data_IF_350109721795
#
_entry.id   IF_350109721795
#
_cell.length_a   1.000
_cell.length_b   1.000
_cell.length_c   1.000
_cell.angle_alpha   90.00
_cell.angle_beta   90.00
_cell.angle_gamma   90.00
#
_symmetry.space_group_name_H-M   'P 1'
#
loop_
_entity.id
_entity.type
_entity.pdbx_description
1 polymer ?
#
# COMPACT_ATOMS: atom_id res chain seq x y z
N UNK A 1 21.25 8.61 -4.57
CA UNK A 1 21.26 7.99 -3.06
C UNK A 1 19.58 8.23 -2.71
N UNK A 2 18.78 6.93 -2.26
CA UNK A 2 17.40 6.98 -1.98
C UNK A 2 17.58 7.37 -0.17
N UNK A 3 15.98 8.14 -0.42
CA UNK A 3 15.81 8.85 1.06
C UNK A 3 14.30 8.50 1.21
N UNK A 4 13.34 8.65 2.01
CA UNK A 4 12.63 8.34 2.47
C UNK A 4 11.00 9.00 3.55
N UNK A 5 10.27 9.94 2.99
CA UNK A 5 9.92 10.65 3.63
C UNK A 5 8.19 9.89 3.52
N UNK A 6 7.74 10.17 5.24
CA UNK A 6 6.53 10.82 4.69
C UNK A 6 5.01 11.16 4.93
N UNK A 7 4.07 10.76 4.27
CA UNK A 7 2.86 11.70 4.40
C UNK A 7 1.42 11.00 4.05
N UNK A 8 0.94 11.85 4.73
CA UNK A 8 -0.71 11.19 4.86
C UNK A 8 -0.89 10.08 3.54
N UNK A 9 -1.85 9.43 3.39
CA UNK A 9 -2.04 8.28 2.79
C UNK A 9 -2.86 8.83 2.08
N UNK A 10 -2.42 8.55 0.55
CA UNK A 10 -3.42 9.23 -0.52
C UNK A 10 -3.07 10.59 -1.27
N UNK A 11 -2.00 11.38 -0.39
CA UNK A 11 -1.43 12.60 -0.81
C UNK A 11 -0.07 12.36 -1.24
N UNK A 12 0.42 10.96 -1.81
CA UNK A 12 1.78 10.78 -2.46
C UNK A 12 2.13 11.91 -3.51
N UNK A 13 1.39 11.99 -4.31
CA UNK A 13 1.72 12.39 -5.55
C UNK A 13 1.58 13.84 -5.41
N UNK A 14 1.17 14.51 -4.51
CA UNK A 14 0.97 15.42 -4.51
C UNK A 14 2.22 16.46 -3.10
N UNK A 15 2.35 15.11 -2.50
CA UNK A 15 4.02 15.24 -1.63
C UNK A 15 5.16 15.76 -2.23
N UNK A 16 5.28 14.45 -3.43
CA UNK A 16 6.20 14.37 -4.51
C UNK A 16 6.72 15.28 -5.66
N UNK A 17 5.17 15.89 -5.92
CA UNK A 17 5.13 17.21 -6.82
C UNK A 17 5.58 18.66 -5.50
N UNK A 18 5.15 18.87 -4.85
CA UNK A 18 5.61 19.73 -3.55
C UNK A 18 7.20 19.13 -3.51
N UNK A 19 7.67 18.53 -3.29
CA UNK A 19 8.98 18.28 -3.12
C UNK A 19 9.60 18.53 -4.25
N UNK A 20 9.41 18.46 -5.84
CA UNK A 20 10.23 18.65 -6.45
C UNK A 20 10.24 19.99 -6.98
N UNK A 21 9.56 20.67 -6.42
CA UNK A 21 9.59 22.02 -6.47
C UNK A 21 10.91 23.03 -6.19
N UNK A 22 11.33 22.51 -5.42
CA UNK A 22 12.99 22.52 -4.07
C UNK A 22 14.01 21.91 -5.12
N UNK A 23 13.46 20.88 -6.00
CA UNK A 23 14.60 20.78 -7.13
C UNK A 23 14.00 21.47 -8.68
N UNK A 24 13.31 22.43 -9.19
CA UNK A 24 12.72 23.27 -10.35
C UNK A 24 14.32 23.21 -11.01
N UNK A 25 15.61 23.58 -11.01
CA UNK A 25 16.51 23.49 -11.90
C UNK A 25 17.05 22.20 -12.18
N UNK A 26 16.78 20.88 -11.35
CA UNK A 26 17.17 19.95 -11.72
C UNK A 26 16.02 18.99 -13.37
N UNK A 27 16.90 18.73 -14.15
CA UNK A 27 16.17 17.93 -15.48
C UNK A 27 15.58 16.93 -15.47
N UNK A 28 16.01 16.34 -14.58
CA UNK A 28 15.15 14.98 -13.84
C UNK A 28 14.73 15.26 -12.28
N UNK A 29 13.30 15.37 -11.98
CA UNK A 29 12.69 15.32 -11.14
C UNK A 29 13.36 13.92 -9.76
N UNK A 30 14.04 14.47 -8.82
CA UNK A 30 14.19 13.58 -7.45
C UNK A 30 13.04 12.84 -7.07
N UNK A 31 11.90 13.23 -6.62
CA UNK A 31 11.14 12.72 -5.72
C UNK A 31 9.68 12.35 -6.88
N UNK A 32 9.24 10.67 -6.11
CA UNK A 32 8.51 10.12 -6.80
C UNK A 32 7.61 9.33 -6.07
N UNK A 33 6.70 8.42 -6.65
CA UNK A 33 6.23 7.61 -5.28
C UNK A 33 5.84 6.17 -6.54
N UNK A 34 6.71 5.31 -5.42
CA UNK A 34 6.35 3.87 -5.71
C UNK A 34 5.35 3.47 -6.24
N UNK A 35 5.31 3.06 -7.41
CA UNK A 35 3.60 2.14 -7.81
C UNK A 35 4.12 0.66 -7.92
N UNK A 36 3.22 -0.04 -8.30
CA UNK A 36 2.97 -1.26 -9.02
C UNK A 36 1.70 -1.74 -9.52
N UNK A 37 2.00 -2.72 -10.44
CA UNK A 37 0.91 -3.08 -11.40
C UNK A 37 0.04 -3.80 -10.08
N UNK A 38 -1.07 -3.85 -10.33
CA UNK A 38 -2.58 -5.04 -10.01
C UNK A 38 -3.10 -4.68 -10.77
N UNK A 39 -3.68 -6.48 -10.87
CA UNK A 39 -4.33 -7.12 -11.79
C UNK A 39 -5.84 -7.71 -11.49
N UNK A 40 -6.65 -7.45 -12.36
CA UNK A 40 -8.11 -8.39 -11.82
C UNK A 40 -9.10 -8.79 -13.10
N UNK A 41 -9.86 -9.78 -12.96
CA UNK A 41 -10.61 -10.41 -13.91
C UNK A 41 -11.85 -10.08 -14.08
N UNK A 42 -12.55 -9.34 -14.99
CA UNK A 42 -14.26 -8.67 -14.77
C UNK A 42 -14.66 -9.01 -15.95
N UNK A 43 -15.80 -9.46 -15.92
CA UNK A 43 -16.46 -10.50 -17.19
C UNK A 43 -15.54 -10.99 -18.40
N UNK A 44 -14.71 -11.99 -17.65
CA UNK A 44 -13.92 -12.86 -18.99
C UNK A 44 -12.36 -12.10 -19.01
N UNK A 45 -12.33 -10.45 -18.81
CA UNK A 45 -11.40 -9.69 -19.14
C UNK A 45 -10.06 -9.65 -18.46
N UNK A 46 -9.06 -9.87 -18.50
CA UNK A 46 -8.05 -9.30 -17.96
C UNK A 46 -7.26 -8.05 -17.91
N UNK A 47 -7.68 -7.13 -16.79
CA UNK A 47 -7.14 -6.00 -16.64
C UNK A 47 -5.95 -5.95 -15.57
N UNK A 48 -5.04 -4.40 -15.63
CA UNK A 48 -3.68 -3.98 -15.50
C UNK A 48 -3.99 -2.64 -14.80
N UNK A 49 -3.59 -2.25 -14.01
CA UNK A 49 -3.57 -0.79 -13.57
C UNK A 49 -3.07 -0.94 -12.26
N UNK A 50 -2.34 0.66 -12.41
CA UNK A 50 -1.10 0.95 -11.28
C UNK A 50 -2.01 1.11 -9.65
N UNK A 51 -1.21 0.60 -8.99
CA UNK A 51 -1.74 1.45 -7.46
C UNK A 51 -0.15 1.88 -6.41
N UNK A 52 -0.48 2.49 -5.82
CA UNK A 52 0.76 3.01 -4.69
C UNK A 52 1.36 1.79 -3.86
N UNK A 53 2.40 1.34 -3.69
CA UNK A 53 3.03 0.19 -3.57
C UNK A 53 3.18 0.47 -1.73
N UNK A 54 3.41 1.32 -1.62
CA UNK A 54 3.94 1.74 -0.28
C UNK A 54 3.09 3.09 0.25
N UNK A 55 1.98 3.06 0.37
CA UNK A 55 0.96 3.80 0.99
C UNK A 55 1.40 4.60 2.03
N UNK A 56 1.53 5.93 1.86
CA UNK A 56 2.01 7.00 3.07
C UNK A 56 3.43 7.61 2.72
N UNK A 57 4.36 6.76 1.52
CA UNK A 57 5.50 7.04 1.51
C UNK A 57 6.07 7.85 0.19
N UNK A 58 7.03 8.58 0.02
CA UNK A 58 7.75 8.98 -1.27
C UNK A 58 8.78 8.97 -1.09
N UNK A 59 9.81 8.42 -2.26
CA UNK A 59 11.09 8.58 -2.26
C UNK A 59 11.46 9.52 -2.87
N UNK A 60 13.14 9.80 -2.55
CA UNK A 60 13.72 10.74 -3.11
C UNK A 60 15.11 10.35 -3.58
N UNK A 61 15.64 10.42 -4.96
CA UNK A 61 16.41 10.24 -5.65
C UNK A 61 17.85 11.21 -5.61
N UNK A 62 18.16 11.20 -4.44
CA UNK A 62 19.14 12.86 -4.85
C UNK A 62 20.76 12.50 -4.40
N UNK A 63 21.03 13.47 -4.89
CA UNK A 63 22.98 13.61 -3.71
C UNK A 63 22.91 15.04 -2.72
N UNK A 64 21.85 15.99 -2.89
CA UNK A 64 21.68 16.73 -2.13
C UNK A 64 20.55 16.84 -0.76
N UNK A 65 21.10 16.56 0.17
CA UNK A 65 20.69 16.23 1.68
C UNK A 65 20.04 17.63 1.55
N UNK A 66 20.98 18.45 2.06
CA UNK A 66 20.19 19.93 2.52
C UNK A 66 18.80 20.39 1.54
N UNK A 67 18.94 20.19 0.77
CA UNK A 67 17.75 20.86 0.00
C UNK A 67 16.24 19.88 0.31
N UNK A 68 16.57 18.55 0.25
CA UNK A 68 15.50 17.81 0.98
C UNK A 68 15.42 18.23 2.61
N UNK A 69 16.05 18.16 3.37
CA UNK A 69 15.54 18.68 4.43
C UNK A 69 15.25 20.35 4.10
N UNK A 70 15.60 21.22 3.55
CA UNK A 70 14.62 22.21 3.45
C UNK A 70 13.33 22.47 3.22
N UNK A 71 13.34 21.20 1.82
CA UNK A 71 11.99 20.93 1.56
C UNK A 71 10.92 20.48 2.64
N UNK A 72 11.48 19.52 3.25
CA UNK A 72 10.77 18.58 4.54
C UNK A 72 9.84 19.74 5.30
N UNK A 73 11.12 20.61 5.69
CA UNK A 73 11.12 21.60 6.95
C UNK A 73 9.75 22.44 6.18
N UNK A 74 9.81 23.08 5.31
CA UNK A 74 8.97 24.33 4.30
C UNK A 74 7.36 23.63 4.54
N UNK A 75 7.63 22.32 4.13
CA UNK A 75 6.34 21.21 4.07
C UNK A 75 6.03 20.82 5.31
N UNK A 76 6.25 21.12 6.86
CA UNK A 76 5.73 20.89 7.66
C UNK A 76 4.64 20.85 7.62
N UNK A 77 3.37 19.30 8.19
CA UNK A 77 2.25 19.37 8.18
C UNK A 77 2.00 18.17 6.49
N UNK A 78 2.42 18.39 5.66
CA UNK A 78 2.31 16.90 5.06
C UNK A 78 3.17 16.31 4.88
N UNK A 79 4.54 16.15 4.66
CA UNK A 79 5.93 15.26 5.15
C UNK A 79 6.58 15.73 6.43
N UNK A 80 7.27 14.19 6.61
CA UNK A 80 7.98 14.22 7.69
C UNK A 80 9.36 13.25 7.26
N UNK A 81 10.65 12.79 7.88
CA UNK A 81 11.46 11.77 8.18
C UNK A 81 10.81 10.69 8.56
N UNK A 82 11.30 8.97 8.46
CA UNK A 82 11.12 8.29 8.70
C UNK A 82 11.15 8.33 10.76
N UNK A 83 12.28 9.05 11.13
CA UNK A 83 12.73 9.29 12.51
C UNK A 83 12.35 10.52 12.98
N UNK A 84 11.55 10.95 12.58
CA UNK A 84 10.42 12.25 13.10
C UNK A 84 9.69 11.96 14.05
N UNK A 85 9.73 12.83 15.61
CA UNK A 85 9.03 12.88 16.52
C UNK A 85 10.17 13.01 17.94
N UNK A 86 11.30 13.24 17.91
CA UNK A 86 12.12 13.67 19.20
C UNK A 86 11.53 15.32 19.28
N UNK A 87 11.73 15.72 20.38
CA UNK A 87 12.10 17.10 20.61
C UNK A 87 12.85 17.77 19.73
N UNK A 88 14.15 17.45 19.51
CA UNK A 88 15.53 17.76 19.13
C UNK A 88 15.30 17.87 17.34
N UNK A 89 14.28 16.82 17.17
CA UNK A 89 14.30 16.62 15.26
C UNK A 89 12.50 16.22 15.32
N UNK A 90 11.95 17.23 15.02
CA UNK A 90 9.80 17.66 15.14
C UNK A 90 9.88 16.61 13.38
N UNK A 91 10.75 16.90 12.56
CA UNK A 91 10.40 16.54 11.59
C UNK A 91 11.28 15.64 10.85
N UNK A 92 12.15 14.95 11.90
CA UNK A 92 13.53 14.15 11.62
C UNK A 92 14.71 14.86 11.16
N UNK A 93 15.40 13.65 10.57
CA UNK A 93 16.33 14.21 9.14
C UNK A 93 16.75 13.34 8.01
N UNK A 94 17.56 13.57 7.42
CA UNK A 94 17.29 12.93 6.44
C UNK A 94 18.28 11.56 6.56
N UNK A 95 17.76 10.49 6.84
CA UNK A 95 18.38 9.10 6.77
C UNK A 95 18.64 8.03 5.68
N UNK A 96 19.76 8.23 4.64
CA UNK A 96 19.76 7.57 3.34
C UNK A 96 19.28 5.82 3.55
N UNK A 97 18.28 5.24 2.69
CA UNK A 97 18.20 3.87 2.70
C UNK A 97 19.08 2.92 2.49
N UNK A 98 19.52 1.82 3.29
CA UNK A 98 20.47 0.95 3.13
C UNK A 98 20.84 0.41 1.75
N UNK A 99 22.24 0.34 1.27
CA UNK A 99 22.26 -0.03 0.45
C UNK A 99 21.87 -0.97 -0.34
N UNK A 100 21.37 -2.31 0.35
CA UNK A 100 20.86 -3.48 0.06
C UNK A 100 19.71 -3.32 -0.15
N UNK A 101 18.90 -2.07 0.51
CA UNK A 101 16.93 -1.97 0.01
C UNK A 101 17.30 -0.94 -1.21
N UNK A 102 17.89 -0.24 -1.31
CA UNK A 102 17.86 0.72 -2.35
C UNK A 102 18.14 -0.67 -3.79
N UNK A 103 19.14 -0.96 -3.44
CA UNK A 103 19.45 -1.87 -4.76
C UNK A 103 18.27 -2.89 -5.14
N UNK A 104 17.70 -3.55 -4.17
CA UNK A 104 16.57 -4.12 -4.12
C UNK A 104 15.45 -3.63 -5.29
N UNK A 105 14.61 -2.56 -4.46
CA UNK A 105 13.90 -1.81 -5.15
C UNK A 105 14.11 -1.02 -6.19
N UNK A 106 15.42 -0.85 -6.77
CA UNK A 106 15.88 -0.41 -8.29
C UNK A 106 15.73 -1.88 -9.05
N UNK A 107 16.30 -3.14 -8.78
CA UNK A 107 15.95 -4.41 -9.52
C UNK A 107 14.91 -4.36 -9.54
N UNK A 108 13.31 -4.39 -8.48
CA UNK A 108 11.84 -4.44 -8.79
C UNK A 108 12.12 -3.68 -9.78
N UNK A 109 12.15 -2.05 -10.00
CA UNK A 109 11.91 -1.19 -10.96
C UNK A 109 11.89 -1.39 -12.20
N UNK A 110 13.54 -2.53 -12.47
CA UNK A 110 14.05 -2.84 -13.69
C UNK A 110 14.03 -1.50 -14.53
N UNK A 111 14.67 -0.55 -14.56
CA UNK A 111 14.70 0.93 -14.64
C UNK A 111 13.08 1.64 -15.50
N UNK A 112 12.51 0.63 -14.92
CA UNK A 112 11.14 1.93 -15.21
C UNK A 112 10.84 2.92 -15.13
N UNK A 113 11.08 4.13 -15.91
CA UNK A 113 10.69 5.53 -16.12
C UNK A 113 9.85 6.10 -15.00
N UNK A 114 8.64 5.35 -15.13
CA UNK A 114 7.35 5.86 -14.29
C UNK A 114 7.47 5.28 -12.51
N UNK A 115 8.50 4.15 -12.43
CA UNK A 115 8.44 4.07 -10.93
C UNK A 115 7.77 3.15 -10.91
N UNK A 116 7.47 2.05 -11.42
CA UNK A 116 6.37 1.10 -11.49
C UNK A 116 6.97 0.02 -11.48
N UNK A 117 7.10 -0.89 -10.49
CA UNK A 117 6.70 -2.43 -10.08
C UNK A 117 5.90 -3.01 -11.59
N UNK A 118 6.62 -3.59 -12.46
CA UNK A 118 5.81 -4.55 -13.56
C UNK A 118 5.54 -5.49 -13.18
N UNK A 119 4.69 -6.67 -13.59
CA UNK A 119 4.10 -7.92 -13.09
C UNK A 119 5.87 -8.58 -13.68
N UNK A 120 5.46 -9.73 -12.93
CA UNK A 120 6.75 -10.52 -13.13
C UNK A 120 6.23 -11.87 -13.91
N UNK A 121 7.45 -11.70 -15.25
CA UNK A 121 7.00 -13.64 -15.38
C UNK A 121 6.97 -15.08 -14.01
N UNK A 122 6.74 -15.33 -14.72
CA UNK A 122 6.45 -16.44 -13.42
C UNK A 122 6.15 -17.83 -14.50
N UNK A 123 6.94 -18.83 -14.11
CA UNK A 123 6.90 -20.63 -14.95
C UNK A 123 6.37 -21.32 -12.88
N UNK A 124 5.25 -21.71 -13.09
CA UNK A 124 4.33 -22.49 -12.26
C UNK A 124 4.40 -23.94 -13.19
N UNK A 125 4.31 -25.25 -11.97
CA UNK A 125 4.41 -26.48 -12.43
C UNK A 125 2.81 -26.98 -12.40
N UNK A 126 2.00 -28.11 -12.60
CA UNK A 126 1.06 -28.26 -12.31
C UNK A 126 0.34 -28.45 -10.68
N UNK A 127 1.32 -28.72 -9.56
CA UNK A 127 1.13 -28.40 -8.53
C UNK A 127 0.61 -26.63 -7.56
N UNK A 128 1.01 -26.01 -8.65
CA UNK A 128 1.56 -24.51 -8.22
C UNK A 128 2.29 -24.02 -7.81
N UNK A 129 3.64 -24.70 -8.02
CA UNK A 129 4.97 -24.34 -7.44
C UNK A 129 5.52 -23.59 -8.40
N UNK A 130 6.31 -22.20 -7.77
CA UNK A 130 6.97 -21.45 -8.62
C UNK A 130 8.42 -21.80 -9.31
N UNK A 131 8.53 -22.53 -10.47
CA UNK A 131 9.75 -23.32 -10.71
C UNK A 131 10.75 -22.02 -10.79
N UNK A 132 10.77 -21.30 -12.12
CA UNK A 132 11.28 -20.01 -12.14
C UNK A 132 10.70 -18.62 -11.83
N UNK A 133 11.00 -17.53 -11.91
CA UNK A 133 10.71 -16.26 -11.83
C UNK A 133 11.37 -15.22 -12.86
N UNK A 134 11.31 -14.25 -13.28
CA UNK A 134 12.37 -13.69 -13.79
C UNK A 134 12.72 -12.35 -12.97
N UNK A 135 13.80 -11.58 -12.89
CA UNK A 135 14.26 -10.64 -12.86
C UNK A 135 14.90 -11.17 -10.91
N UNK A 136 14.88 -9.93 -10.26
CA UNK A 136 14.69 -10.15 -8.40
C UNK A 136 13.82 -11.06 -8.21
N UNK A 137 13.07 -11.28 -8.38
CA UNK A 137 11.48 -12.53 -7.89
C UNK A 137 11.87 -13.61 -8.02
N UNK A 138 12.95 -13.89 -9.17
CA UNK A 138 13.45 -15.35 -9.15
C UNK A 138 14.47 -15.85 -7.68
N UNK A 139 15.76 -14.85 -7.60
CA UNK A 139 16.26 -14.78 -6.22
C UNK A 139 15.64 -14.83 -5.17
N UNK A 140 14.39 -13.91 -5.22
CA UNK A 140 13.09 -14.28 -3.57
C UNK A 140 12.60 -15.29 -3.84
N UNK A 141 12.46 -16.31 -4.58
CA UNK A 141 11.55 -17.30 -4.23
C UNK A 141 11.53 -18.33 -3.13
N UNK A 142 12.41 -18.05 -2.68
CA UNK A 142 12.73 -18.64 -0.76
C UNK A 142 11.99 -17.66 -0.06
N UNK A 143 11.65 -16.72 -0.33
CA UNK A 143 11.09 -15.60 0.25
C UNK A 143 9.77 -15.40 0.04
N UNK A 144 9.37 -16.12 -0.88
CA UNK A 144 7.25 -16.01 -1.42
C UNK A 144 6.58 -16.98 -0.26
N UNK A 145 6.23 -15.91 0.82
CA UNK A 145 5.06 -16.90 1.99
C UNK A 145 4.10 -16.99 1.33
N UNK A 146 3.22 -16.66 0.01
CA UNK A 146 1.79 -16.84 -0.04
C UNK A 146 1.98 -17.06 -1.86
N UNK A 147 1.61 -18.24 -2.37
CA UNK A 147 1.15 -17.79 -3.71
C UNK A 147 0.02 -17.66 -4.01
N UNK A 148 -1.01 -17.21 -4.73
CA UNK A 148 -2.01 -16.70 -5.18
C UNK A 148 -2.41 -16.87 -6.85
N UNK A 149 -1.67 -18.01 -7.64
CA UNK A 149 -1.23 -17.77 -8.74
C UNK A 149 -2.62 -17.84 -9.81
N UNK A 150 -3.97 -17.98 -9.39
CA UNK A 150 -5.04 -17.86 -10.08
C UNK A 150 -5.48 -16.45 -9.98
N UNK A 151 -5.43 -15.71 -9.19
CA UNK A 151 -5.19 -13.82 -9.05
C UNK A 151 -4.14 -13.04 -9.35
N UNK A 152 -3.02 -14.05 -10.04
CA UNK A 152 -1.70 -13.48 -10.39
C UNK A 152 -0.96 -12.60 -9.98
N UNK A 153 -0.84 -12.75 -8.49
CA UNK A 153 0.02 -12.72 -7.26
C UNK A 153 0.40 -12.94 -6.14
N UNK A 154 1.95 -12.91 -5.75
CA UNK A 154 2.83 -13.58 -4.91
C UNK A 154 2.52 -12.30 -3.79
N UNK A 155 3.20 -13.26 -3.12
CA UNK A 155 3.62 -12.41 -1.89
C UNK A 155 5.27 -12.69 -1.30
N UNK A 156 5.76 -11.88 -1.23
CA UNK A 156 6.87 -12.05 -0.74
C UNK A 156 7.30 -10.90 1.27
N UNK A 157 8.34 -11.66 1.91
CA UNK A 157 8.33 -11.05 3.19
C UNK A 157 9.85 -10.26 2.42
N UNK A 158 10.26 -9.03 3.33
CA UNK A 158 11.38 -8.54 2.82
C UNK A 158 11.04 -7.66 3.99
N UNK A 159 12.89 -7.03 4.42
CA UNK A 159 13.04 -6.16 5.29
C UNK A 159 13.08 -4.70 4.46
N UNK A 160 12.31 -3.92 4.69
CA UNK A 160 12.12 -2.84 4.06
C UNK A 160 11.42 -1.62 4.73
N UNK A 161 12.12 -0.26 4.55
CA UNK A 161 11.50 0.82 5.24
C UNK A 161 11.75 0.44 6.61
N UNK A 162 12.67 -0.22 7.28
CA UNK A 162 13.19 -0.09 8.63
C UNK A 162 12.32 -1.43 9.27
N UNK A 163 11.26 -1.99 8.54
CA UNK A 163 10.81 -3.07 9.68
C UNK A 163 10.57 -4.33 8.18
N UNK A 164 9.77 -5.57 8.42
CA UNK A 164 9.47 -6.59 8.36
C UNK A 164 8.13 -6.65 7.37
N UNK A 165 7.87 -6.55 6.14
CA UNK A 165 6.84 -6.28 5.73
C UNK A 165 6.69 -7.21 4.24
N UNK A 166 5.42 -7.55 4.17
CA UNK A 166 4.60 -8.41 3.32
C UNK A 166 4.53 -7.44 2.14
N UNK A 167 4.98 -7.73 1.17
CA UNK A 167 5.15 -7.24 -0.29
C UNK A 167 3.98 -8.02 -1.54
N UNK A 168 3.00 -7.41 -1.93
CA UNK A 168 2.11 -8.15 -3.06
C UNK A 168 2.39 -7.77 -4.54
N UNK A 169 3.01 -8.58 -4.82
CA UNK A 169 3.43 -8.69 -6.28
C UNK A 169 2.76 -9.09 -7.50
N UNK A 170 2.33 -8.40 -8.09
CA UNK A 170 2.09 -9.14 -9.35
C UNK A 170 2.73 -9.90 -10.10
N UNK A 171 1.91 -10.72 -10.97
CA UNK A 171 3.03 -11.86 -11.72
C UNK A 171 2.34 -11.70 -12.91
N UNK A 172 2.47 -12.62 -14.04
CA UNK A 172 1.95 -13.31 -15.62
C UNK A 172 2.75 -14.44 -15.72
N UNK A 173 1.84 -15.33 -16.35
CA UNK A 173 2.32 -16.42 -17.25
C UNK A 173 2.31 -16.50 -18.57
N UNK A 174 2.87 -17.37 -19.04
CA UNK A 174 3.05 -17.23 -20.49
C UNK A 174 1.54 -17.54 -21.34
N UNK A 175 0.65 -18.22 -20.13
CA UNK A 175 -0.45 -18.68 -21.10
C UNK A 175 -1.67 -17.76 -20.35
N UNK A 176 -1.26 -16.24 -19.94
CA UNK A 176 -2.54 -15.15 -19.51
C UNK A 176 -2.83 -14.65 -20.97
N UNK A 177 -3.89 -14.46 -21.01
CA UNK A 177 -4.85 -13.48 -22.42
C UNK A 177 -4.28 -12.51 -22.21
N UNK A 178 -4.25 -11.77 -23.47
CA UNK A 178 -3.73 -9.79 -23.59
C UNK A 178 -4.82 -9.52 -22.40
N UNK A 179 -4.02 -8.32 -22.10
CA UNK A 179 -3.97 -7.29 -20.95
C UNK A 179 -4.88 -6.33 -21.37
N UNK A 180 -5.59 -5.78 -20.79
CA UNK A 180 -6.54 -4.60 -20.96
C UNK A 180 -5.70 -3.84 -19.89
N UNK A 181 -5.36 -2.29 -20.52
CA UNK A 181 -5.06 -1.11 -19.72
C UNK A 181 -6.30 -0.54 -19.87
N UNK A 182 -6.88 0.00 -18.81
CA UNK A 182 -7.87 0.60 -18.77
C UNK A 182 -7.50 2.56 -18.79
N UNK A 183 -8.26 3.34 -19.55
CA UNK A 183 -7.88 4.26 -19.74
C UNK A 183 -7.96 5.40 -18.18
N UNK A 184 -7.00 6.20 -17.45
CA UNK A 184 -6.82 6.49 -16.69
C UNK A 184 -8.23 7.50 -16.18
N UNK A 185 -8.33 6.94 -15.07
CA UNK A 185 -9.81 7.49 -14.42
C UNK A 185 -10.57 6.72 -13.54
N UNK A 186 -11.56 6.98 -12.68
CA UNK A 186 -12.18 6.42 -11.67
C UNK A 186 -12.44 5.17 -11.95
N UNK A 187 -11.97 3.51 -12.04
CA UNK A 187 -12.94 2.68 -12.12
C UNK A 187 -13.21 2.50 -10.67
N UNK A 188 -14.88 3.43 -10.89
CA UNK A 188 -15.54 2.85 -9.49
C UNK A 188 -16.67 1.45 -10.22
N UNK A 189 -16.15 0.53 -9.49
CA UNK A 189 -17.33 -0.73 -9.40
C UNK A 189 -18.67 -0.29 -9.33
N UNK A 190 -19.20 0.69 -8.76
CA UNK A 190 -20.58 0.96 -9.15
C UNK A 190 -21.24 1.27 -9.54
N UNK A 191 -20.13 2.09 -11.06
CA UNK A 191 -21.07 2.62 -12.44
C UNK A 191 -20.91 1.30 -13.51
N UNK A 192 -20.77 0.19 -13.00
CA UNK A 192 -21.38 -0.79 -14.14
C UNK A 192 -22.76 -1.63 -13.46
N UNK A 193 -23.76 -0.72 -13.46
CA UNK A 193 -25.16 -1.09 -12.73
C UNK A 193 -25.27 -2.35 -13.93
N UNK A 194 -25.31 -3.87 -13.09
CA UNK A 194 -25.27 -5.26 -13.66
C UNK A 194 -25.77 -5.80 -12.48
N UNK A 195 -26.64 -5.77 -11.32
CA UNK A 195 -27.33 -6.28 -10.26
C UNK A 195 -26.20 -7.08 -9.45
N UNK A 196 -25.56 -6.96 -8.40
CA UNK A 196 -24.63 -7.62 -7.76
C UNK A 196 -25.37 -7.14 -5.82
N UNK A 197 -26.25 -8.35 -5.30
CA UNK A 197 -26.65 -8.32 -4.46
C UNK A 197 -25.72 -8.44 -3.21
N UNK A 198 -25.33 -7.25 -1.96
CA UNK A 198 -24.33 -7.60 -0.95
C UNK A 198 -25.33 -8.36 -0.23
N UNK A 199 -24.53 -9.48 -0.27
CA UNK A 199 -25.32 -10.68 1.00
C UNK A 199 -23.76 -11.43 1.31
N UNK A 200 -22.87 -11.31 0.68
CA UNK A 200 -21.40 -12.59 1.41
C UNK A 200 -20.41 -12.08 2.59
N UNK A 201 -20.86 -11.00 2.81
CA UNK A 201 -19.93 -10.49 3.99
C UNK A 201 -20.13 -10.81 5.47
N UNK A 202 -21.18 -11.94 5.52
CA UNK A 202 -21.56 -12.58 6.93
C UNK A 202 -21.19 -14.13 6.88
N UNK A 203 -19.74 -14.39 7.03
CA UNK A 203 -19.73 -15.55 7.51
C UNK A 203 -17.71 -16.22 7.99
N UNK A 204 -17.71 -15.23 9.01
CA UNK A 204 -16.76 -15.98 10.15
C UNK A 204 -17.11 -15.79 11.04
N UNK A 205 -17.74 -16.69 11.67
CA UNK A 205 -17.89 -16.57 13.18
C UNK A 205 -17.92 -18.46 13.79
N UNK A 206 -16.92 -18.88 14.12
CA UNK A 206 -16.71 -19.82 15.17
C UNK A 206 -15.23 -19.17 15.80
N UNK A 207 -15.42 -19.30 17.22
CA UNK A 207 -16.20 -20.10 18.60
C UNK A 207 -15.40 -19.65 19.83
N UNK A 208 -16.03 -19.05 20.82
CA UNK A 208 -15.21 -19.68 21.71
C UNK A 208 -16.56 -19.20 23.26
N UNK A 209 -16.90 -20.81 22.80
CA UNK A 209 -17.83 -20.67 24.48
C UNK A 209 -17.18 -20.20 25.67
N UNK A 210 -18.39 -19.58 26.43
CA UNK A 210 -18.85 -20.27 27.66
C UNK A 210 -20.43 -19.36 27.92
N UNK A 211 -21.45 -19.99 28.57
CA UNK A 211 -22.71 -19.55 28.55
C UNK A 211 -23.12 -19.18 29.94
N UNK A 212 -24.21 -18.36 30.06
CA UNK A 212 -25.31 -18.15 31.15
C UNK A 212 -25.51 -16.95 32.28
N UNK A 213 -26.16 -15.47 31.78
CA UNK A 213 -27.03 -15.86 32.95
C UNK A 213 -28.55 -14.58 32.26
N UNK A 214 -29.22 -15.28 32.41
CA UNK A 214 -30.19 -14.18 33.00
C UNK A 214 -30.63 -13.70 33.47
N UNK A 215 -31.85 -12.35 33.39
CA UNK A 215 -32.17 -11.89 34.64
C UNK A 215 -32.62 -10.39 33.77
N UNK A 216 -33.53 -10.86 32.95
CA UNK A 216 -35.43 -10.08 33.69
C UNK A 216 -35.52 -8.76 33.45
N UNK A 217 -35.96 -8.12 32.57
CA UNK A 217 -37.03 -6.56 32.81
C UNK A 217 -38.46 -7.26 33.43
N UNK A 218 -38.30 -6.20 34.16
CA UNK A 218 -40.03 -6.48 34.41
C UNK A 218 -40.63 -4.63 34.63
N UNK A 219 -41.59 -4.15 34.03
CA UNK A 219 -42.28 -3.25 33.91
C UNK A 219 -43.10 -2.89 35.37
N UNK A 220 -43.57 -1.68 35.23
CA UNK A 220 -44.67 -1.88 36.53
C UNK A 220 -44.34 0.26 36.91
N UNK A 221 -44.90 0.85 36.06
CA UNK A 221 -46.47 1.86 35.88
C UNK A 221 -46.73 2.30 37.26
N UNK A 222 -46.91 3.68 36.83
CA UNK A 222 -48.10 4.34 37.87
C UNK A 222 -47.42 4.68 39.54
N UNK A 223 -47.81 6.41 40.20
CA UNK A 223 -48.42 7.57 39.83
C UNK A 223 -48.04 8.27 40.51
N UNK A 224 -48.57 9.57 40.51
CA UNK A 224 -48.59 10.79 41.47
C UNK A 224 -47.92 11.69 42.70
N UNK A 225 -47.58 12.98 42.23
CA UNK A 225 -47.91 14.12 42.11
C UNK A 225 -47.65 14.01 44.14
N UNK A 226 -47.27 14.85 44.68
CA UNK A 226 -46.74 15.47 45.44
C UNK A 226 -45.24 16.26 46.07
N UNK A 227 -45.16 17.47 45.84
CA UNK A 227 -45.22 18.62 46.58
C UNK A 227 -44.86 18.94 47.98
N UNK A 228 -44.44 20.09 47.93
CA UNK A 228 -43.45 20.62 48.95
C UNK A 228 -42.39 19.70 50.25
N UNK A 229 -41.37 20.08 50.53
CA UNK A 229 -41.13 21.82 50.91
C UNK A 229 -39.65 21.58 51.66
N UNK A 230 -38.70 22.92 51.98
CA UNK A 230 -37.77 23.40 52.84
C UNK A 230 -36.75 21.98 53.67
N UNK A 231 -35.71 22.02 54.00
CA UNK A 231 -34.65 23.24 54.33
C UNK A 231 -33.30 22.95 53.55
#
# INVERSE_FOLDING_TARGET
MWYVVQTPVGREAEAAEKLNHFYRDKAEKPCFVLSKERTWRMGGVYYVDTEVMFPGYVFVDTADEPVLEDGVKCLAGLVRFLNAGSEAHPYGTAVPLKKEEEKFLKELLREDSSHTVRRFLVRANDAGEIEWAEGVLGEMLPKIIRKRLRKRIVTIQAELLNEARQVELAIRMEDDPEAVFPKKGPLNPKNLSGDFQENDFSRVSVSGKNPSKKITRLHGAENDGTKLAAE
#
